data_IF_137019924289
#
_entry.id   IF_137019924289
#
_cell.length_a   1.000
_cell.length_b   1.000
_cell.length_c   1.000
_cell.angle_alpha   90.00
_cell.angle_beta   90.00
_cell.angle_gamma   90.00
#
_symmetry.space_group_name_H-M   'P 1'
#
loop_
_entity.id
_entity.type
_entity.pdbx_description
1 polymer ?
#
# COMPACT_ATOMS: atom_id res chain seq x y z
N UNK A 1 5.69 21.94 -3.99
CA UNK A 1 4.52 20.15 -4.36
C UNK A 1 3.28 20.05 -4.80
N UNK A 2 2.14 20.80 -5.08
CA UNK A 2 0.69 20.91 -5.01
C UNK A 2 0.31 20.50 -5.89
N UNK A 3 0.97 20.31 -7.22
CA UNK A 3 0.28 20.43 -8.87
C UNK A 3 0.73 18.96 -9.30
N UNK A 4 1.45 17.56 -8.19
CA UNK A 4 0.99 16.48 -9.09
C UNK A 4 -0.24 15.38 -8.49
N UNK A 5 -0.57 15.90 -7.66
CA UNK A 5 -1.59 15.40 -6.83
C UNK A 5 -2.97 15.57 -7.34
N UNK A 6 -2.83 16.51 -8.13
CA UNK A 6 -4.30 16.79 -9.02
C UNK A 6 -5.12 15.64 -10.15
N UNK A 7 -4.69 14.68 -10.80
CA UNK A 7 -4.47 14.09 -11.81
C UNK A 7 -5.73 12.48 -11.90
N UNK A 8 -6.03 12.08 -10.39
CA UNK A 8 -6.67 11.38 -10.64
C UNK A 8 -6.02 9.58 -11.10
N UNK A 9 -4.64 10.04 -11.28
CA UNK A 9 -3.59 8.66 -11.73
C UNK A 9 -2.86 7.69 -11.20
N UNK A 10 -3.30 7.59 -10.08
CA UNK A 10 -3.25 6.48 -9.47
C UNK A 10 -4.26 5.30 -9.65
N UNK A 11 -3.49 4.72 -10.49
CA UNK A 11 -4.06 3.11 -10.41
C UNK A 11 -3.58 2.82 -9.22
N UNK A 12 -4.70 2.18 -8.06
CA UNK A 12 -4.20 1.26 -7.17
C UNK A 12 -3.02 0.30 -7.21
N UNK A 13 -2.14 0.63 -7.04
CA UNK A 13 -1.01 -0.20 -6.97
C UNK A 13 -0.63 -0.98 -5.77
N UNK A 14 0.05 -2.11 -5.31
CA UNK A 14 -0.05 -2.72 -4.14
C UNK A 14 1.27 -2.11 -4.00
N UNK A 15 1.39 -1.49 -2.46
CA UNK A 15 2.69 -1.11 -2.23
C UNK A 15 3.33 -2.14 -1.03
N UNK A 16 4.48 -2.60 -0.91
CA UNK A 16 5.00 -3.45 -0.71
C UNK A 16 6.44 -2.94 -0.09
N UNK A 17 6.07 -3.02 1.17
CA UNK A 17 7.25 -2.02 2.22
C UNK A 17 8.16 -3.44 2.91
N UNK A 18 9.28 -3.03 2.48
CA UNK A 18 10.09 -4.44 2.50
C UNK A 18 11.24 -4.09 3.78
N UNK A 19 10.67 -5.24 4.81
CA UNK A 19 11.60 -5.14 6.47
C UNK A 19 10.47 -5.02 7.31
N UNK A 20 10.11 -5.43 8.10
CA UNK A 20 8.79 -5.42 8.44
C UNK A 20 9.02 -4.77 10.50
N UNK A 21 10.56 -5.10 10.53
CA UNK A 21 10.77 -4.40 11.58
C UNK A 21 11.35 -2.90 11.46
N UNK A 22 11.53 -2.28 10.25
CA UNK A 22 11.48 -1.01 10.40
C UNK A 22 10.24 -0.42 9.74
N UNK A 23 9.39 -1.02 9.18
CA UNK A 23 8.09 -0.55 8.96
C UNK A 23 7.05 -0.29 10.20
N UNK A 24 7.11 -1.65 10.99
CA UNK A 24 6.10 -1.77 12.05
C UNK A 24 5.97 -0.67 13.04
N UNK A 25 6.88 0.39 13.31
CA UNK A 25 6.57 1.31 14.12
C UNK A 25 5.99 2.29 13.52
N UNK A 26 5.94 2.61 11.93
CA UNK A 26 5.37 3.21 11.26
C UNK A 26 3.86 2.77 10.99
N UNK A 27 3.97 1.76 10.81
CA UNK A 27 2.31 1.21 11.27
C UNK A 27 1.37 1.22 11.98
N UNK A 28 2.30 0.93 12.87
CA UNK A 28 1.55 1.04 14.42
C UNK A 28 1.29 2.68 14.47
N UNK A 29 1.79 3.50 14.51
CA UNK A 29 1.77 5.07 14.40
C UNK A 29 0.45 5.34 13.58
N UNK A 30 0.05 5.14 12.67
CA UNK A 30 -0.65 5.30 11.72
C UNK A 30 -1.75 4.66 12.03
N UNK A 31 -2.29 3.72 12.67
CA UNK A 31 -3.10 3.06 13.18
C UNK A 31 -3.63 3.63 14.11
N UNK A 32 -2.65 4.57 15.44
CA UNK A 32 -3.30 4.77 16.48
C UNK A 32 -2.93 6.16 16.39
N UNK A 33 -2.82 6.85 15.85
CA UNK A 33 -2.96 8.20 15.64
C UNK A 33 -3.72 8.75 14.26
N UNK A 34 -3.14 8.23 12.81
CA UNK A 34 -3.74 8.59 11.52
C UNK A 34 -5.41 8.27 11.60
N UNK A 35 -5.35 7.02 12.27
CA UNK A 35 -6.99 6.03 11.63
C UNK A 35 -7.67 6.86 12.85
N UNK A 36 -7.34 6.99 14.25
CA UNK A 36 -8.01 7.80 15.30
C UNK A 36 -8.29 9.36 14.77
N UNK A 37 -7.57 9.93 14.45
CA UNK A 37 -7.75 11.57 14.18
C UNK A 37 -8.76 11.62 12.65
N UNK A 38 -9.17 10.28 12.12
CA UNK A 38 -9.75 10.28 10.82
C UNK A 38 -8.96 10.83 9.94
N UNK A 39 -7.39 10.87 9.81
CA UNK A 39 -6.76 11.43 9.00
C UNK A 39 -6.48 10.44 7.69
N UNK A 40 -7.05 9.01 7.84
CA UNK A 40 -6.74 7.86 6.99
C UNK A 40 -7.98 6.76 7.19
N UNK A 41 -8.71 6.01 6.64
CA UNK A 41 -9.68 5.00 6.23
C UNK A 41 -8.82 3.56 6.85
N UNK A 42 -9.50 2.79 7.64
CA UNK A 42 -8.70 1.42 7.69
C UNK A 42 -8.13 0.92 6.27
N UNK A 43 -9.41 0.98 5.31
CA UNK A 43 -9.38 0.19 3.87
C UNK A 43 -7.69 0.64 3.29
N UNK A 44 -7.68 1.63 3.59
CA UNK A 44 -5.92 2.75 3.18
C UNK A 44 -5.03 2.25 3.75
N UNK A 45 -5.44 1.41 4.90
CA UNK A 45 -4.27 0.63 5.80
C UNK A 45 -4.08 -0.65 4.34
N UNK A 46 -5.28 -1.41 4.04
CA UNK A 46 -4.70 -2.75 3.42
C UNK A 46 -4.19 -1.92 2.26
N UNK A 47 -3.73 -0.96 1.49
CA UNK A 47 -2.73 -0.65 0.54
C UNK A 47 -1.39 -0.96 0.81
N UNK A 48 -1.26 -1.06 2.06
CA UNK A 48 0.09 -1.31 2.25
C UNK A 48 0.14 -3.03 2.62
N UNK A 49 1.54 -3.62 2.22
CA UNK A 49 1.80 -4.74 2.75
C UNK A 49 3.16 -4.94 3.00
N UNK A 50 3.32 -5.81 3.82
CA UNK A 50 4.86 -6.11 4.42
C UNK A 50 5.70 -7.04 4.11
N UNK A 51 6.14 -7.03 3.69
CA UNK A 51 7.16 -8.38 3.03
C UNK A 51 8.56 -8.21 3.88
N UNK A 52 9.25 -9.36 4.23
CA UNK A 52 10.76 -9.82 4.68
C UNK A 52 11.75 -10.43 3.40
N UNK A 53 11.21 -10.73 2.75
CA UNK A 53 11.80 -11.46 1.65
C UNK A 53 11.33 -11.46 0.42
N UNK A 54 12.05 -11.43 -1.08
CA UNK A 54 12.15 -11.02 -2.02
C UNK A 54 10.60 -12.07 -2.83
N UNK A 55 10.67 -12.79 -2.13
CA UNK A 55 9.66 -14.20 -2.65
C UNK A 55 8.49 -13.79 -2.08
N UNK A 56 8.46 -12.97 -0.92
CA UNK A 56 6.87 -12.40 -0.31
C UNK A 56 6.24 -11.56 -1.08
N UNK A 57 7.79 -10.49 -1.30
CA UNK A 57 6.99 -9.34 -2.21
C UNK A 57 7.06 -10.03 -3.85
N UNK A 58 7.00 -10.47 -4.32
CA UNK A 58 6.66 -11.37 -5.53
C UNK A 58 4.95 -12.09 -5.37
N UNK A 59 5.05 -12.57 -4.01
CA UNK A 59 3.55 -13.43 -4.10
C UNK A 59 2.74 -12.61 -3.75
N UNK A 60 2.83 -11.12 -3.25
CA UNK A 60 2.39 -10.64 -3.02
C UNK A 60 1.62 -9.89 -4.39
N UNK A 61 3.20 -9.36 -5.30
CA UNK A 61 2.27 -8.51 -6.04
C UNK A 61 1.68 -9.90 -7.44
N UNK A 62 1.82 -11.01 -7.09
CA UNK A 62 1.15 -11.90 -7.79
C UNK A 62 -0.21 -12.50 -7.46
N UNK A 63 -0.36 -11.90 -6.39
CA UNK A 63 -2.45 -12.01 -5.90
C UNK A 63 -2.74 -11.34 -6.29
N UNK A 64 -2.04 -9.50 -5.79
CA UNK A 64 -2.73 -8.40 -6.73
C UNK A 64 -3.09 -8.71 -7.72
N UNK A 65 -2.14 -8.97 -8.66
CA UNK A 65 -2.72 -9.01 -10.26
C UNK A 65 -3.67 -9.91 -10.60
N UNK A 66 -3.74 -11.17 -9.69
CA UNK A 66 -4.10 -11.94 -9.68
C UNK A 66 -5.86 -12.08 -9.74
N UNK A 67 -6.38 -10.89 -8.66
CA UNK A 67 -7.53 -10.58 -8.18
C UNK A 67 -8.41 -9.25 -9.29
N UNK A 68 -7.27 -8.76 -10.03
CA UNK A 68 -7.41 -7.78 -10.63
C UNK A 68 -7.23 -7.84 -11.88
N UNK A 69 -8.59 -8.53 -12.24
CA UNK A 69 -8.23 -8.23 -13.91
C UNK A 69 -7.19 -7.35 -14.69
N UNK A 70 -6.15 -7.57 -15.48
CA UNK A 70 -4.59 -7.07 -15.97
C UNK A 70 -5.93 -6.43 -17.40
N UNK A 71 -6.02 -5.22 -16.39
CA UNK A 71 -6.88 -3.96 -17.55
C UNK A 71 -5.35 -3.11 -18.22
N UNK A 72 -5.31 -3.50 -19.34
CA UNK A 72 -4.34 -3.30 -20.14
C UNK A 72 -4.23 -1.98 -20.40
N UNK A 73 -2.53 -0.95 -19.91
CA UNK A 73 -2.44 0.15 -19.78
C UNK A 73 -2.49 0.59 -21.41
N UNK A 74 -3.36 0.68 -22.31
CA UNK A 74 -3.19 1.36 -23.67
C UNK A 74 -3.87 2.97 -23.49
#
# INVERSE_FOLDING_TARGET
>A
MATLIQTEKFKQMPMVLVGSQYWKGLIEWMQTSMLSEGNIKADDLALFQIADSADEVVHHMLEYYRTRNLAPNF
#
